data_IF_624057296682
#
_entry.id   IF_624057296682
#
_cell.length_a   1.000
_cell.length_b   1.000
_cell.length_c   1.000
_cell.angle_alpha   90.00
_cell.angle_beta   90.00
_cell.angle_gamma   90.00
#
_symmetry.space_group_name_H-M   'P 1'
#
loop_
_entity.id
_entity.type
_entity.pdbx_description
1 polymer ?
#
# COMPACT_ATOMS: atom_id res chain seq x y z
N UNK A 1 -3.97 -10.66 12.61
CA UNK A 1 -2.59 -9.67 13.95
C UNK A 1 -1.45 -9.71 13.33
N UNK A 2 -1.16 -10.73 12.24
CA UNK A 2 -0.06 -10.46 12.30
C UNK A 2 0.31 -9.40 11.02
N UNK A 3 -0.76 -8.62 10.04
CA UNK A 3 -0.46 -6.87 9.73
C UNK A 3 -0.27 -6.06 10.51
N UNK A 4 -0.87 -5.83 11.56
CA UNK A 4 -0.67 -4.62 12.60
C UNK A 4 0.30 -4.45 13.31
N UNK A 5 1.14 -5.56 13.62
CA UNK A 5 2.21 -5.92 14.34
C UNK A 5 3.35 -5.42 13.48
N UNK A 6 3.41 -6.07 12.25
CA UNK A 6 4.42 -5.32 10.85
C UNK A 6 4.10 -4.30 10.28
N UNK A 7 2.94 -3.45 10.58
CA UNK A 7 2.52 -2.18 10.86
C UNK A 7 2.61 -1.08 11.57
N UNK A 8 2.77 -1.50 12.89
CA UNK A 8 3.43 -1.10 14.10
C UNK A 8 5.04 -0.78 14.04
N UNK A 9 5.56 -2.00 13.43
CA UNK A 9 7.16 -1.51 13.10
C UNK A 9 7.53 -0.59 12.45
N UNK A 10 7.02 -0.91 11.06
CA UNK A 10 7.34 -0.03 9.96
C UNK A 10 7.16 1.39 10.04
N UNK A 11 5.98 1.81 10.94
CA UNK A 11 5.45 2.84 11.23
C UNK A 11 6.25 3.54 12.08
N UNK A 12 6.73 2.91 13.68
CA UNK A 12 7.43 2.93 14.23
C UNK A 12 9.23 3.69 13.69
N UNK A 13 9.78 2.85 12.73
CA UNK A 13 10.68 3.11 11.91
C UNK A 13 10.53 4.61 11.39
N UNK A 14 10.16 5.46 11.00
CA UNK A 14 9.79 6.68 10.72
C UNK A 14 9.11 7.90 11.31
N UNK A 15 9.03 6.86 12.62
CA UNK A 15 8.05 8.05 14.03
C UNK A 15 6.75 8.49 13.17
N UNK A 16 5.98 7.89 12.39
CA UNK A 16 4.93 8.40 11.65
C UNK A 16 5.51 8.48 10.08
N UNK A 17 5.02 10.10 9.56
CA UNK A 17 4.84 10.17 7.88
C UNK A 17 4.69 8.88 7.08
N UNK A 18 4.09 8.13 7.35
CA UNK A 18 3.20 6.58 7.00
C UNK A 18 2.12 7.27 6.28
N UNK A 19 1.61 6.60 4.85
CA UNK A 19 0.45 6.43 4.48
C UNK A 19 0.42 4.29 4.38
N UNK A 20 -0.83 3.63 4.72
CA UNK A 20 -0.96 2.73 4.89
C UNK A 20 -2.47 2.26 4.00
N UNK A 21 -1.65 1.72 2.97
CA UNK A 21 -2.61 1.62 1.43
C UNK A 21 -3.35 0.41 1.41
N UNK A 22 -4.65 0.47 1.65
CA UNK A 22 -5.58 -0.91 1.91
C UNK A 22 -6.15 -1.14 0.78
N UNK A 23 -6.31 -2.87 0.50
CA UNK A 23 -7.35 -2.75 -0.25
C UNK A 23 -8.83 -3.11 -0.55
N UNK A 24 -9.10 -2.98 1.10
CA UNK A 24 -10.31 -3.91 1.50
C UNK A 24 -10.26 -2.56 3.01
N UNK A 25 -12.03 -2.13 2.72
CA UNK A 25 -12.36 -0.87 3.95
C UNK A 25 -12.12 -1.61 5.33
N UNK A 26 -12.84 -2.88 5.36
CA UNK A 26 -12.95 -3.89 6.33
C UNK A 26 -11.81 -4.24 6.89
N UNK A 27 -10.36 -4.75 6.47
CA UNK A 27 -9.48 -4.72 6.97
C UNK A 27 -8.64 -3.25 7.64
N UNK A 28 -8.50 -2.04 6.66
CA UNK A 28 -8.49 -1.01 7.01
C UNK A 28 -8.94 -0.59 8.37
N UNK A 29 -10.55 -0.69 8.84
CA UNK A 29 -10.92 -0.38 10.08
C UNK A 29 -10.71 -0.99 11.21
N UNK A 30 -10.41 -2.66 10.94
CA UNK A 30 -9.77 -3.54 11.70
C UNK A 30 -8.17 -3.17 12.30
N UNK A 31 -7.92 -2.33 11.10
CA UNK A 31 -6.07 -2.05 11.76
C UNK A 31 -5.99 -0.78 12.28
N UNK A 32 -7.58 0.10 11.86
CA UNK A 32 -7.47 1.36 13.18
C UNK A 32 -7.71 1.08 14.34
N UNK A 33 -9.12 0.44 14.62
CA UNK A 33 -9.44 0.01 15.85
C UNK A 33 -8.33 -0.26 16.71
N UNK A 34 -7.72 -1.45 15.77
CA UNK A 34 -6.49 -1.99 17.07
C UNK A 34 -5.21 -1.11 17.26
N UNK A 35 -4.92 -0.57 16.28
CA UNK A 35 -3.49 0.57 16.37
C UNK A 35 -3.86 1.41 17.00
N UNK A 36 -5.41 2.40 17.36
CA UNK A 36 -5.75 3.44 17.77
C UNK A 36 -4.44 4.29 19.03
N UNK A 37 -5.19 2.86 20.13
CA UNK A 37 -4.43 3.04 21.28
C UNK A 37 -3.05 2.65 21.12
N UNK A 38 -2.06 1.74 20.11
CA UNK A 38 -0.62 2.06 20.14
C UNK A 38 -0.35 3.45 19.53
N UNK A 39 -0.93 3.72 18.53
CA UNK A 39 -0.55 4.62 17.65
C UNK A 39 -0.47 6.60 18.91
N UNK A 40 -1.46 6.11 19.56
CA UNK A 40 -1.71 7.24 20.93
C UNK A 40 -0.51 7.63 21.71
N UNK A 41 0.36 6.34 22.23
CA UNK A 41 0.93 5.97 23.12
C UNK A 41 2.51 6.27 22.04
N UNK A 42 2.24 6.37 21.36
CA UNK A 42 3.29 6.87 20.55
C UNK A 42 3.51 8.20 20.23
N UNK A 43 2.47 9.07 20.61
CA UNK A 43 2.14 10.57 20.21
C UNK A 43 1.88 10.43 18.80
N UNK A 44 1.52 9.45 18.16
CA UNK A 44 1.67 9.24 16.04
C UNK A 44 0.33 9.25 16.14
N UNK A 45 -0.42 10.56 15.22
CA UNK A 45 -1.83 11.16 14.87
C UNK A 45 -2.48 9.56 13.60
N UNK A 46 -3.29 9.30 14.14
CA UNK A 46 -4.21 8.94 12.96
C UNK A 46 -5.46 9.49 12.35
N UNK A 47 -4.72 9.56 10.68
CA UNK A 47 -5.95 10.02 9.76
C UNK A 47 -6.58 8.72 9.10
N UNK A 48 -7.77 8.39 9.25
CA UNK A 48 -8.60 7.13 8.57
C UNK A 48 -9.77 7.19 7.88
N UNK A 49 -9.36 7.05 6.50
CA UNK A 49 -10.96 7.54 5.63
C UNK A 49 -11.85 7.25 6.66
N UNK A 50 -13.10 7.14 5.84
CA UNK A 50 -14.53 7.58 6.70
C UNK A 50 -14.92 7.85 8.33
N UNK A 51 -13.65 8.42 8.90
CA UNK A 51 -14.08 8.78 10.03
C UNK A 51 -14.28 10.05 10.02
N UNK A 52 -15.25 10.85 9.43
CA UNK A 52 -15.82 12.49 9.58
C UNK A 52 -14.98 13.26 8.80
N UNK A 53 -13.84 13.40 8.37
CA UNK A 53 -13.04 13.68 7.25
C UNK A 53 -13.12 13.94 6.19
N UNK A 54 -13.02 15.09 4.96
CA UNK A 54 -12.84 14.96 3.55
C UNK A 54 -11.66 14.69 3.33
N UNK A 55 -11.59 13.88 2.33
CA UNK A 55 -10.25 13.63 1.31
C UNK A 55 -9.06 14.61 1.76
N UNK A 56 -9.45 15.72 0.76
CA UNK A 56 -8.67 16.99 1.10
C UNK A 56 -8.27 17.32 2.38
N UNK A 57 -9.42 17.55 3.51
CA UNK A 57 -9.05 18.13 4.65
C UNK A 57 -7.84 16.76 5.51
N UNK A 58 -8.16 15.50 5.01
CA UNK A 58 -7.61 14.38 5.82
C UNK A 58 -5.65 14.72 5.59
N UNK A 59 -5.53 15.16 4.31
CA UNK A 59 -4.81 15.02 3.10
C UNK A 59 -3.75 16.37 3.63
N UNK A 60 -4.77 17.67 3.96
CA UNK A 60 -3.77 18.98 4.16
C UNK A 60 -3.16 18.58 5.48
N UNK A 61 -4.16 18.10 6.47
CA UNK A 61 -3.72 17.85 7.97
C UNK A 61 -2.35 16.90 8.24
N UNK A 62 -2.41 15.75 7.29
CA UNK A 62 -1.56 14.89 7.58
C UNK A 62 -0.17 15.79 6.51
N UNK A 63 0.02 16.39 5.68
CA UNK A 63 1.11 17.08 5.11
C UNK A 63 1.58 17.89 6.59
N UNK A 64 0.82 18.69 7.58
CA UNK A 64 1.05 19.44 7.98
C UNK A 64 1.59 18.71 9.69
N UNK A 65 1.01 17.64 9.52
CA UNK A 65 1.74 16.75 11.30
C UNK A 65 2.83 15.99 10.75
N UNK A 66 3.81 16.10 11.06
CA UNK A 66 5.06 15.47 10.91
C UNK A 66 5.00 13.78 11.57
N UNK A 67 4.12 13.60 12.60
CA UNK A 67 3.47 12.23 13.55
C UNK A 67 2.55 11.94 13.02
N UNK A 68 2.15 12.09 11.52
CA UNK A 68 0.49 11.85 10.58
C UNK A 68 1.35 10.15 10.68
N UNK A 69 0.07 9.33 10.72
CA UNK A 69 0.02 7.76 9.85
C UNK A 69 -1.14 8.24 9.09
N UNK A 70 -1.52 7.92 7.86
CA UNK A 70 -2.85 7.79 7.31
C UNK A 70 -3.34 6.56 6.61
N UNK A 71 -3.87 6.31 6.74
CA UNK A 71 -5.15 5.15 6.59
C UNK A 71 -6.01 5.41 5.16
N UNK A 72 -6.13 4.38 4.18
CA UNK A 72 -6.77 4.82 3.22
C UNK A 72 -7.20 3.77 2.08
N UNK A 73 -7.79 3.65 1.42
CA UNK A 73 -8.21 2.55 0.75
C UNK A 73 -7.87 3.12 -0.99
N UNK A 74 -8.99 2.58 -1.93
CA UNK A 74 -8.84 2.91 -3.62
C UNK A 74 -8.48 3.99 -3.75
N UNK A 75 -9.12 5.55 -3.21
CA UNK A 75 -9.19 6.91 -3.47
C UNK A 75 -7.96 7.54 -2.88
N UNK A 76 -7.08 6.49 -2.12
CA UNK A 76 -5.97 7.38 -1.82
C UNK A 76 -4.33 6.42 -2.92
N UNK A 77 -5.02 5.35 -3.52
CA UNK A 77 -3.43 4.80 -4.61
C UNK A 77 -3.54 5.90 -5.55
N UNK A 78 -4.64 6.77 -5.93
CA UNK A 78 -4.35 7.65 -7.09
C UNK A 78 -4.73 8.95 -6.68
N UNK A 79 -4.09 10.31 -7.13
CA UNK A 79 -4.63 11.46 -7.16
C UNK A 79 -3.91 12.51 -6.01
N UNK A 80 -3.06 12.01 -5.08
CA UNK A 80 -2.71 12.88 -3.39
C UNK A 80 -1.12 13.11 -4.22
N UNK A 81 -1.46 14.30 -3.74
CA UNK A 81 0.22 14.69 -3.70
C UNK A 81 0.62 15.20 -2.21
N UNK A 82 1.82 14.72 -2.28
CA UNK A 82 2.34 14.92 -0.92
C UNK A 82 3.65 15.15 -0.98
N UNK A 83 4.87 16.24 -0.28
CA UNK A 83 5.82 16.63 -0.41
C UNK A 83 6.73 15.18 0.49
N UNK A 84 7.92 14.74 -0.28
CA UNK A 84 8.97 14.16 -0.24
C UNK A 84 9.07 14.21 1.64
N UNK A 85 9.56 14.93 2.12
CA UNK A 85 8.96 15.06 3.94
C UNK A 85 8.19 14.92 4.49
N UNK A 86 6.95 14.86 4.19
CA UNK A 86 6.16 14.72 5.02
C UNK A 86 5.64 13.16 4.26
N UNK A 87 6.15 12.90 3.51
CA UNK A 87 5.61 11.13 3.37
C UNK A 87 6.64 10.21 3.12
N UNK A 88 7.41 9.44 4.23
CA UNK A 88 8.60 8.81 4.16
C UNK A 88 8.80 7.30 4.03
N UNK A 89 7.14 6.62 3.87
CA UNK A 89 7.07 5.63 4.51
C UNK A 89 5.63 4.81 3.86
N UNK A 90 5.61 4.47 2.82
CA UNK A 90 4.26 3.96 2.19
C UNK A 90 4.30 2.16 2.28
N UNK A 91 2.99 1.45 2.87
CA UNK A 91 2.68 0.47 3.41
C UNK A 91 1.66 -0.49 2.74
N UNK A 92 2.19 -1.38 1.95
CA UNK A 92 0.74 -1.60 1.35
C UNK A 92 0.80 -3.26 1.92
N UNK A 93 -0.30 -3.48 2.64
CA UNK A 93 -0.41 -4.94 3.38
C UNK A 93 -1.00 -6.28 2.21
N UNK A 94 -1.73 -5.78 1.38
CA UNK A 94 -1.74 -6.77 0.09
C UNK A 94 -1.85 -6.26 -1.20
N UNK A 95 -1.27 -6.91 -2.13
CA UNK A 95 -1.69 -7.03 -3.34
C UNK A 95 -2.70 -6.16 -3.90
N UNK A 96 -2.74 -5.17 -4.74
CA UNK A 96 -4.07 -4.44 -4.88
C UNK A 96 -4.55 -5.21 -5.92
N UNK A 97 -4.86 -6.53 -5.82
CA UNK A 97 -5.89 -7.40 -7.11
C UNK A 97 -7.20 -6.97 -6.87
N UNK A 98 -7.96 -6.68 -7.90
CA UNK A 98 -9.49 -6.24 -8.17
C UNK A 98 -10.26 -7.72 -7.50
N UNK A 99 -11.40 -7.31 -6.57
CA UNK A 99 -12.34 -8.73 -6.34
C UNK A 99 -13.49 -8.19 -7.77
N UNK A 100 -13.56 -9.32 -8.00
CA UNK A 100 -14.84 -9.69 -8.52
C UNK A 100 -16.23 -8.83 -7.81
N UNK A 101 -16.30 -8.23 -7.45
CA UNK A 101 -17.50 -7.52 -6.99
C UNK A 101 -18.42 -6.61 -7.70
N UNK A 102 -17.94 -6.25 -8.90
CA UNK A 102 -18.56 -5.48 -9.42
C UNK A 102 -19.20 -6.09 -10.68
N UNK A 103 -20.04 -5.47 -11.15
CA UNK A 103 -20.85 -6.43 -12.54
C UNK A 103 -19.96 -5.78 -13.94
N UNK A 104 -19.32 -4.76 -13.94
CA UNK A 104 -18.67 -4.44 -15.07
C UNK A 104 -16.91 -5.43 -15.25
N UNK A 105 -16.95 -5.68 -13.72
CA UNK A 105 -15.59 -6.44 -13.52
C UNK A 105 -15.46 -7.65 -13.95
N UNK A 106 -16.82 -8.26 -13.46
CA UNK A 106 -17.38 -9.75 -13.74
C UNK A 106 -17.54 -9.78 -15.46
N UNK A 107 -18.30 -9.06 -15.83
CA UNK A 107 -18.50 -9.01 -17.48
C UNK A 107 -17.24 -9.06 -18.37
N UNK A 108 -16.23 -8.67 -17.60
CA UNK A 108 -14.72 -8.22 -18.41
C UNK A 108 -13.85 -9.30 -18.37
N UNK A 109 -13.69 -10.00 -17.14
CA UNK A 109 -13.96 -11.35 -16.66
C UNK A 109 -14.12 -12.35 -17.74
N UNK A 110 -15.61 -12.43 -17.99
CA UNK A 110 -16.06 -13.96 -18.58
C UNK A 110 -15.35 -13.21 -20.39
N UNK A 111 -15.72 -12.10 -20.39
CA UNK A 111 -15.38 -11.90 -21.93
C UNK A 111 -13.77 -12.52 -22.34
N UNK A 112 -12.90 -12.56 -21.41
CA UNK A 112 -11.70 -12.52 -21.58
C UNK A 112 -11.73 -14.29 -21.88
N UNK A 113 -12.42 -15.06 -20.52
CA UNK A 113 -12.47 -16.27 -20.70
C UNK A 113 -13.12 -17.21 -21.96
N UNK A 114 -14.01 -16.21 -22.42
CA UNK A 114 -14.70 -16.53 -24.29
C UNK A 114 -14.16 -16.90 -25.09
N UNK A 115 -12.77 -16.28 -24.66
CA UNK A 115 -11.89 -15.83 -25.87
C UNK A 115 -10.82 -16.92 -26.32
N UNK A 116 -10.56 -17.77 -24.84
CA UNK A 116 -9.73 -18.60 -24.18
C UNK A 116 -8.61 -18.05 -23.59
N UNK A 117 -8.90 -16.66 -23.28
CA UNK A 117 -7.78 -15.82 -22.38
C UNK A 117 -7.65 -16.54 -20.53
N UNK A 118 -6.60 -16.16 -20.13
CA UNK A 118 -6.43 -16.35 -18.40
C UNK A 118 -7.10 -14.82 -18.08
N UNK A 119 -7.87 -14.53 -17.25
CA UNK A 119 -8.47 -13.61 -16.72
C UNK A 119 -7.35 -12.73 -15.81
N UNK A 120 -6.77 -13.62 -14.99
CA UNK A 120 -5.80 -13.67 -13.81
C UNK A 120 -4.91 -13.39 -14.24
N UNK A 121 -4.06 -13.51 -15.43
CA UNK A 121 -3.38 -13.30 -16.09
C UNK A 121 -3.29 -12.04 -17.21
N UNK A 122 -4.19 -12.13 -17.70
CA UNK A 122 -4.43 -11.24 -18.71
C UNK A 122 -4.84 -9.94 -18.47
N UNK A 123 -5.48 -9.90 -17.10
CA UNK A 123 -6.22 -8.81 -16.71
C UNK A 123 -5.84 -8.10 -15.30
N UNK A 124 -6.08 -9.21 -14.25
CA UNK A 124 -6.12 -9.17 -12.67
C UNK A 124 -4.56 -8.70 -12.72
N UNK A 125 -3.78 -9.12 -13.21
CA UNK A 125 -2.18 -9.21 -12.67
C UNK A 125 -2.07 -7.56 -12.66
N UNK A 126 -1.72 -7.66 -14.58
CA UNK A 126 -1.74 -6.37 -15.03
C UNK A 126 -2.23 -5.30 -14.46
N UNK A 127 -3.38 -5.35 -14.09
CA UNK A 127 -4.21 -4.02 -13.28
C UNK A 127 -3.51 -3.95 -12.24
N UNK A 128 -3.77 -4.90 -11.27
CA UNK A 128 -2.99 -4.97 -9.63
C UNK A 128 -1.34 -3.99 -9.98
N UNK A 129 -0.52 -4.58 -10.92
CA UNK A 129 0.90 -4.19 -11.05
C UNK A 129 0.93 -2.72 -11.38
N UNK A 130 -0.23 -2.28 -12.34
CA UNK A 130 0.02 -0.60 -12.23
C UNK A 130 -0.80 -0.03 -11.08
N UNK A 131 -1.65 -0.43 -10.83
CA UNK A 131 -1.94 0.00 -8.95
C UNK A 131 -0.78 -0.01 -7.93
N UNK A 132 0.03 -0.93 -7.92
CA UNK A 132 1.07 -1.31 -7.36
C UNK A 132 2.11 -0.11 -7.60
N UNK A 133 2.67 0.26 -8.60
CA UNK A 133 3.21 1.36 -9.19
C UNK A 133 2.57 2.58 -9.43
N UNK A 134 1.25 2.97 -9.08
CA UNK A 134 0.61 4.27 -8.40
C UNK A 134 1.35 4.34 -6.72
N UNK A 135 0.86 3.23 -6.35
CA UNK A 135 1.17 3.61 -4.69
C UNK A 135 2.41 3.64 -4.26
N UNK A 136 3.62 3.00 -5.07
CA UNK A 136 4.78 3.20 -5.21
C UNK A 136 5.45 4.91 -5.22
N UNK A 137 4.70 5.18 -6.22
CA UNK A 137 5.13 6.52 -7.27
C UNK A 137 4.14 7.83 -5.87
N UNK A 138 3.47 7.14 -4.77
CA UNK A 138 2.78 8.23 -4.34
C UNK A 138 4.58 8.73 -3.05
N UNK A 139 5.50 8.17 -3.05
CA UNK A 139 6.44 8.09 -2.35
C UNK A 139 7.75 8.85 -3.22
N UNK A 140 8.04 8.38 -4.61
CA UNK A 140 8.91 9.23 -5.38
C UNK A 140 8.57 9.33 -6.45
N UNK A 141 8.44 11.10 -6.32
CA UNK A 141 8.30 11.42 -7.26
C UNK A 141 9.42 12.47 -8.33
N UNK A 142 10.23 12.95 -7.44
CA UNK A 142 11.77 13.15 -7.96
C UNK A 142 13.19 12.62 -7.22
N UNK A 143 14.36 12.98 -8.21
CA UNK A 143 15.63 12.19 -7.86
C UNK A 143 15.76 12.36 -6.60
N UNK A 144 15.23 13.14 -5.65
CA UNK A 144 15.84 13.71 -4.79
C UNK A 144 14.88 13.09 -3.73
N UNK A 145 13.73 12.53 -3.81
CA UNK A 145 13.06 11.67 -2.70
C UNK A 145 13.34 10.55 -2.55
N UNK A 146 13.03 10.60 -0.41
CA UNK A 146 14.00 9.19 -0.33
C UNK A 146 12.52 8.85 0.67
N UNK A 147 12.95 7.22 1.02
CA UNK A 147 11.33 6.73 1.89
C UNK A 147 12.27 5.41 1.51
N UNK A 148 10.83 4.60 1.82
CA UNK A 148 10.37 3.20 1.98
C UNK A 148 9.09 2.74 1.32
N UNK A 149 8.95 1.74 0.79
CA UNK A 149 7.65 1.05 0.30
C UNK A 149 7.80 -0.39 0.78
N UNK A 150 7.06 -0.53 1.65
CA UNK A 150 6.72 -2.29 2.50
C UNK A 150 5.88 -2.84 1.72
N UNK A 151 5.90 -4.15 1.00
CA UNK A 151 5.32 -4.62 0.95
C UNK A 151 4.61 -6.23 1.74
N UNK A 152 3.68 -6.18 2.84
CA UNK A 152 3.65 -7.35 3.43
C UNK A 152 2.71 -8.45 2.98
N UNK A 153 2.42 -8.37 1.62
CA UNK A 153 2.08 -9.54 0.91
C UNK A 153 3.02 -10.61 1.20
N UNK A 154 2.82 -11.71 1.35
CA UNK A 154 4.14 -12.97 0.95
C UNK A 154 4.31 -13.47 -0.20
N UNK A 155 2.70 -13.18 -0.99
CA UNK A 155 2.56 -13.72 -2.14
C UNK A 155 3.82 -12.74 -3.37
N UNK A 156 4.02 -11.68 -2.53
CA UNK A 156 5.36 -10.80 -3.53
C UNK A 156 6.68 -11.89 -3.79
N UNK A 157 6.89 -12.94 -2.61
CA UNK A 157 7.73 -13.79 -3.04
C UNK A 157 7.75 -15.10 -2.82
N UNK A 158 6.24 -15.73 -2.49
CA UNK A 158 6.36 -17.44 -2.80
C UNK A 158 5.07 -17.77 -3.81
N UNK A 159 4.66 -16.50 -4.84
CA UNK A 159 3.55 -16.70 -5.98
C UNK A 159 4.76 -16.59 -7.45
N UNK A 160 4.43 -17.50 -8.43
CA UNK A 160 4.92 -16.97 -9.65
C UNK A 160 5.00 -15.80 -9.84
N UNK A 161 3.79 -15.47 -10.32
CA UNK A 161 3.34 -13.84 -10.22
C UNK A 161 3.93 -12.81 -9.97
N UNK A 162 4.54 -12.81 -8.31
CA UNK A 162 5.43 -12.31 -7.86
C UNK A 162 6.62 -11.23 -8.08
N UNK A 163 7.11 -12.31 -9.35
CA UNK A 163 8.00 -11.75 -9.92
C UNK A 163 8.33 -10.79 -10.63
N UNK A 164 6.73 -10.46 -11.35
CA UNK A 164 6.28 -9.58 -12.69
C UNK A 164 6.03 -8.33 -11.82
N UNK A 165 5.48 -8.65 -10.55
CA UNK A 165 5.37 -7.18 -9.20
C UNK A 165 6.95 -6.73 -9.19
N UNK A 166 7.67 -7.32 -8.66
CA UNK A 166 9.34 -6.82 -8.94
C UNK A 166 10.06 -6.47 -9.79
N UNK A 167 9.90 -6.91 -10.76
CA UNK A 167 10.31 -6.76 -11.81
C UNK A 167 9.71 -4.73 -12.75
N UNK A 168 8.47 -4.99 -12.54
CA UNK A 168 7.71 -3.44 -12.60
C UNK A 168 8.25 -2.63 -12.08
N UNK A 169 8.76 -2.54 -10.73
CA UNK A 169 9.08 -1.57 -10.03
C UNK A 169 10.19 -1.17 -10.64
N UNK A 170 10.03 0.34 -9.85
CA UNK A 170 11.78 1.22 -10.34
C UNK A 170 12.81 0.88 -9.73
N UNK A 171 13.79 1.53 -10.53
CA UNK A 171 15.22 0.74 -9.45
C UNK A 171 15.10 1.53 -8.29
N UNK A 172 15.21 0.51 -7.18
CA UNK A 172 15.21 0.45 -6.13
C UNK A 172 15.82 -0.59 -5.03
N UNK A 173 16.82 -0.15 -4.03
CA UNK A 173 17.22 -1.28 -3.46
C UNK A 173 16.06 -1.93 -2.94
N UNK A 174 16.08 -3.15 -2.99
CA UNK A 174 15.50 -4.33 -2.24
C UNK A 174 15.36 -5.18 -1.06
N UNK A 175 14.93 -5.27 -0.21
CA UNK A 175 14.95 -5.76 1.29
C UNK A 175 13.85 -7.09 1.39
N UNK A 176 14.20 -7.96 2.18
CA UNK A 176 12.84 -8.96 2.68
C UNK A 176 13.37 -8.88 4.05
N UNK A 177 12.18 -8.63 4.58
CA UNK A 177 12.40 -8.34 5.96
C UNK A 177 11.22 -9.94 6.56
N UNK A 178 11.57 -10.99 7.00
CA UNK A 178 11.45 -11.91 7.74
C UNK A 178 10.49 -11.84 9.03
N UNK A 179 10.37 -10.64 9.59
CA UNK A 179 9.77 -10.17 10.62
C UNK A 179 11.06 -10.64 12.28
N UNK A 180 11.96 -11.10 11.73
CA UNK A 180 13.35 -10.79 12.91
C UNK A 180 14.47 -10.12 11.99
N UNK A 181 14.44 -10.64 10.87
CA UNK A 181 15.94 -9.64 9.89
C UNK A 181 15.65 -9.31 8.86
N UNK A 182 16.16 -8.22 8.46
CA UNK A 182 15.78 -7.38 7.35
C UNK A 182 17.64 -8.03 6.35
N UNK A 183 17.16 -8.42 5.46
CA UNK A 183 18.65 -8.73 4.68
C UNK A 183 18.01 -8.19 3.06
N UNK A 184 19.56 -7.93 2.39
CA UNK A 184 19.35 -7.32 0.57
C UNK A 184 18.39 -8.90 0.12
N UNK A 185 18.11 -8.16 -1.37
CA UNK A 185 17.31 -8.89 -1.96
C UNK A 185 18.08 -8.84 -3.47
N UNK A 186 18.04 -9.64 -4.29
CA UNK A 186 18.50 -9.31 -5.56
C UNK A 186 16.80 -9.19 -6.68
N UNK A 187 17.24 -8.36 -7.71
CA UNK A 187 15.77 -8.37 -8.29
C UNK A 187 16.45 -9.94 -9.51
N UNK A 188 14.84 -10.34 -9.49
CA UNK A 188 14.91 -11.54 -10.07
C UNK A 188 15.15 -11.40 -11.57
#
# INVERSE_FOLDING_TARGET
MQACERIKRHVGETHGRAFVLFTSYAMMQNCAERLTGWLASQNLTLYCQGKGLPRSAMLDKFKADERAVLFGTDSFWQGINVPGEALQNVIIPKLPFSVPDHPLLEARLDAIRERGGNPFRDYQTPEAIIKLKQGFGRLIRHRNDTGRVVILDPRMLTKPYGRLFLESLPNCQLEIDNGQTIRPAERP
#
